data_IF_981114587801
#
_entry.id   IF_981114587801
#
_cell.length_a   1.000
_cell.length_b   1.000
_cell.length_c   1.000
_cell.angle_alpha   90.00
_cell.angle_beta   90.00
_cell.angle_gamma   90.00
#
_symmetry.space_group_name_H-M   'P 1'
#
loop_
_entity.id
_entity.type
_entity.pdbx_description
1 polymer ?
#
# COMPACT_ATOMS: atom_id res chain seq x y z
N UNK A 1 -3.63 -51.29 -15.41
CA UNK A 1 -3.36 -50.22 -16.51
C UNK A 1 -4.93 -50.14 -17.17
N UNK A 2 -5.72 -49.21 -17.46
CA UNK A 2 -5.33 -47.78 -18.03
C UNK A 2 -5.41 -46.76 -17.25
N UNK A 3 -4.38 -45.94 -16.72
CA UNK A 3 -4.23 -44.25 -16.44
C UNK A 3 -4.48 -43.77 -17.38
N UNK A 4 -6.02 -42.76 -16.80
CA UNK A 4 -5.88 -41.70 -17.56
C UNK A 4 -5.81 -40.17 -17.13
N UNK A 5 -4.42 -39.57 -17.61
CA UNK A 5 -3.96 -38.31 -16.91
C UNK A 5 -5.20 -37.30 -17.58
N UNK A 6 -5.79 -36.88 -16.89
CA UNK A 6 -6.52 -35.65 -17.38
C UNK A 6 -5.39 -34.39 -17.01
N UNK A 7 -4.69 -34.07 -18.11
CA UNK A 7 -3.96 -32.87 -18.38
C UNK A 7 -4.16 -31.96 -19.48
N UNK A 8 -5.60 -31.14 -19.04
CA UNK A 8 -5.82 -29.76 -19.52
C UNK A 8 -6.92 -28.85 -18.86
N UNK A 9 -6.27 -27.69 -18.24
CA UNK A 9 -6.99 -26.55 -18.30
C UNK A 9 -7.78 -26.49 -19.20
N UNK A 10 -9.13 -26.67 -18.99
CA UNK A 10 -9.94 -26.08 -19.84
C UNK A 10 -11.57 -25.71 -18.69
N UNK A 11 -11.04 -24.10 -19.02
CA UNK A 11 -12.53 -23.40 -18.63
C UNK A 11 -13.52 -24.03 -18.54
N UNK A 12 -14.64 -23.99 -17.77
CA UNK A 12 -15.81 -24.35 -17.55
C UNK A 12 -16.72 -23.58 -18.97
N UNK A 13 -16.88 -23.75 -19.83
CA UNK A 13 -17.61 -23.47 -20.35
C UNK A 13 -18.99 -24.04 -20.47
N UNK A 14 -19.57 -22.68 -19.61
CA UNK A 14 -21.33 -23.06 -19.44
C UNK A 14 -22.17 -22.39 -20.76
N UNK A 15 -22.92 -22.80 -21.29
CA UNK A 15 -24.01 -22.67 -22.08
C UNK A 15 -25.36 -22.26 -21.32
N UNK A 16 -25.89 -21.08 -21.99
CA UNK A 16 -27.34 -20.96 -21.53
C UNK A 16 -28.10 -20.55 -22.96
N UNK A 17 -29.29 -21.67 -22.94
CA UNK A 17 -30.26 -21.17 -24.21
C UNK A 17 -28.96 -20.73 -25.55
N UNK A 18 -27.95 -21.58 -25.75
CA UNK A 18 -27.16 -21.78 -26.92
C UNK A 18 -26.09 -20.01 -27.19
N UNK A 19 -26.04 -19.17 -26.22
CA UNK A 19 -25.39 -18.46 -25.90
C UNK A 19 -24.13 -18.64 -25.34
N UNK A 20 -22.91 -18.49 -25.89
CA UNK A 20 -22.02 -18.63 -24.95
C UNK A 20 -21.56 -17.45 -24.04
N UNK A 21 -22.03 -17.88 -22.52
CA UNK A 21 -22.02 -17.36 -21.33
C UNK A 21 -20.38 -17.25 -21.12
N UNK A 22 -19.39 -16.23 -21.68
CA UNK A 22 -18.00 -15.94 -21.31
C UNK A 22 -18.52 -14.98 -19.89
N UNK A 23 -18.02 -15.62 -19.25
CA UNK A 23 -18.18 -14.62 -18.13
C UNK A 23 -16.52 -14.06 -18.41
N UNK A 24 -16.87 -12.78 -18.74
CA UNK A 24 -15.74 -11.71 -18.68
C UNK A 24 -15.84 -11.67 -17.35
N UNK A 25 -14.68 -11.96 -16.93
CA UNK A 25 -14.37 -11.67 -14.76
C UNK A 25 -13.91 -10.32 -15.30
N UNK A 26 -15.11 -9.67 -14.31
CA UNK A 26 -14.77 -8.15 -14.42
C UNK A 26 -13.47 -8.11 -13.16
N UNK A 27 -12.46 -8.32 -13.50
CA UNK A 27 -11.54 -7.63 -13.08
C UNK A 27 -11.58 -6.13 -12.55
N UNK A 28 -12.60 -5.97 -12.21
CA UNK A 28 -12.72 -4.25 -11.58
C UNK A 28 -11.29 -4.20 -11.89
N UNK A 29 -10.86 -3.19 -12.22
CA UNK A 29 -9.54 -2.56 -11.97
C UNK A 29 -10.36 -1.23 -10.81
N UNK A 30 -10.38 -1.28 -9.41
CA UNK A 30 -10.48 -0.57 -8.39
C UNK A 30 -10.81 0.83 -8.95
N UNK A 31 -10.32 1.40 -7.66
CA UNK A 31 -10.12 3.22 -7.98
C UNK A 31 -9.06 3.21 -9.19
N UNK A 32 -9.46 4.34 -9.91
CA UNK A 32 -8.23 4.58 -10.61
C UNK A 32 -7.40 5.26 -10.02
N UNK A 33 -5.82 4.78 -9.99
CA UNK A 33 -4.43 5.27 -9.14
C UNK A 33 -3.62 5.89 -10.24
N UNK A 34 -2.61 6.50 -9.57
CA UNK A 34 -1.23 6.92 -10.06
C UNK A 34 -0.53 6.71 -9.02
N UNK A 35 0.13 5.92 -9.26
CA UNK A 35 1.90 6.11 -8.53
C UNK A 35 3.43 6.79 -9.50
N UNK A 36 3.87 7.92 -8.67
CA UNK A 36 5.03 8.46 -8.95
C UNK A 36 6.31 8.46 -8.52
N UNK A 37 7.04 7.65 -8.82
CA UNK A 37 8.74 8.03 -8.04
C UNK A 37 9.91 8.67 -8.42
N UNK A 38 10.46 9.53 -7.59
CA UNK A 38 11.72 10.09 -7.62
C UNK A 38 12.41 10.58 -6.30
N UNK A 39 13.65 10.29 -7.00
CA UNK A 39 14.51 10.74 -5.85
C UNK A 39 14.67 12.46 -5.24
N UNK A 40 15.77 12.32 -4.84
CA UNK A 40 15.83 13.68 -4.10
C UNK A 40 16.29 14.74 -5.03
N UNK A 41 16.66 14.33 -5.98
CA UNK A 41 17.60 14.85 -6.90
C UNK A 41 16.07 15.59 -8.16
N UNK A 42 15.20 15.18 -8.24
CA UNK A 42 13.83 15.36 -8.75
C UNK A 42 14.17 14.34 -9.82
N UNK A 43 15.30 13.15 -10.02
CA UNK A 43 14.92 12.28 -11.71
C UNK A 43 14.17 11.32 -11.41
N UNK A 44 13.62 11.20 -12.53
CA UNK A 44 12.75 10.38 -12.63
C UNK A 44 12.66 8.60 -12.70
N UNK A 45 12.07 7.77 -10.94
CA UNK A 45 12.56 6.65 -11.34
C UNK A 45 11.23 5.88 -11.92
N UNK A 46 10.40 6.33 -11.87
CA UNK A 46 8.62 5.71 -12.69
C UNK A 46 7.96 6.78 -12.46
N UNK A 47 7.13 6.68 -13.69
CA UNK A 47 5.86 7.79 -13.61
C UNK A 47 4.76 7.07 -14.14
N UNK A 48 3.34 7.21 -12.99
CA UNK A 48 2.00 6.86 -14.22
C UNK A 48 2.03 5.39 -13.86
N UNK A 49 2.55 4.93 -12.71
CA UNK A 49 2.37 3.17 -11.77
C UNK A 49 0.88 3.13 -11.92
N UNK A 50 0.02 1.72 -12.13
CA UNK A 50 -1.84 0.99 -11.76
C UNK A 50 -1.16 0.88 -10.61
N UNK A 51 -1.40 0.91 -9.77
CA UNK A 51 -1.64 0.05 -8.15
C UNK A 51 -2.77 -0.29 -8.29
N UNK A 52 -2.92 -1.87 -7.52
CA UNK A 52 -4.28 -2.25 -7.44
C UNK A 52 -4.52 -2.40 -6.12
N UNK A 53 -5.80 -1.87 -5.97
CA UNK A 53 -6.55 -2.06 -4.55
C UNK A 53 -7.03 -3.42 -4.68
N UNK A 54 -6.18 -3.68 -3.03
CA UNK A 54 -6.57 -5.50 -2.87
C UNK A 54 -8.08 -5.25 -2.17
N UNK A 55 -8.00 -6.59 -1.69
CA UNK A 55 -9.61 -6.66 -0.89
C UNK A 55 -10.20 -6.16 0.07
N UNK A 56 -8.75 -6.03 1.15
CA UNK A 56 -8.89 -5.27 2.24
C UNK A 56 -9.54 -3.68 2.30
N UNK A 57 -8.62 -3.00 1.28
CA UNK A 57 -8.90 -1.48 0.62
C UNK A 57 -10.25 -1.73 0.02
N UNK A 58 -10.79 -2.76 -0.56
CA UNK A 58 -11.98 -2.75 -1.35
C UNK A 58 -13.20 -2.56 -0.20
N UNK A 59 -12.71 -3.74 0.95
CA UNK A 59 -14.01 -3.76 1.91
C UNK A 59 -13.85 -2.38 2.87
N UNK A 60 -12.71 -1.55 2.87
CA UNK A 60 -12.37 -0.65 3.82
C UNK A 60 -13.37 -0.04 3.29
N UNK A 61 -13.25 0.40 1.68
CA UNK A 61 -14.00 1.64 1.19
C UNK A 61 -15.45 1.84 1.37
N UNK A 62 -16.02 0.02 0.64
CA UNK A 62 -17.56 0.13 0.81
C UNK A 62 -17.59 0.33 2.14
N UNK A 63 -16.93 -0.44 3.58
CA UNK A 63 -18.03 -0.32 4.79
C UNK A 63 -17.99 1.15 4.87
N UNK A 64 -17.10 1.76 4.45
CA UNK A 64 -16.80 3.19 4.76
C UNK A 64 -18.05 4.23 3.84
N UNK A 65 -18.47 3.92 2.86
CA UNK A 65 -18.84 4.90 2.29
C UNK A 65 -20.55 4.09 2.60
N UNK A 66 -20.53 2.91 2.76
CA UNK A 66 -22.49 2.30 2.99
C UNK A 66 -22.67 2.97 4.62
N UNK A 67 -21.64 3.28 5.61
CA UNK A 67 -21.64 3.29 7.10
C UNK A 67 -22.40 1.74 7.68
N UNK A 68 -21.71 0.69 7.25
CA UNK A 68 -22.36 -1.14 7.60
C UNK A 68 -20.89 -1.71 7.58
N UNK A 69 -21.42 -2.84 8.82
CA UNK A 69 -20.50 -3.64 9.12
C UNK A 69 -20.60 -5.28 8.38
N UNK A 70 -19.41 -5.88 8.45
CA UNK A 70 -19.59 -7.23 7.73
C UNK A 70 -20.25 -8.12 9.11
N UNK A 71 -21.09 -9.19 8.46
CA UNK A 71 -20.83 -10.52 9.46
C UNK A 71 -19.63 -10.99 9.67
N UNK A 72 -18.76 -11.28 9.00
CA UNK A 72 -17.73 -11.98 8.62
C UNK A 72 -16.38 -10.93 8.72
N UNK A 73 -15.29 -11.30 8.81
CA UNK A 73 -13.97 -10.85 8.75
C UNK A 73 -13.03 -11.37 8.07
N UNK A 74 -12.34 -10.45 7.39
CA UNK A 74 -10.91 -10.44 6.40
C UNK A 74 -9.71 -10.40 7.78
N UNK A 75 -8.87 -11.69 8.08
CA UNK A 75 -7.77 -11.70 8.49
C UNK A 75 -6.94 -10.01 8.44
N UNK A 76 -6.83 -9.19 9.60
CA UNK A 76 -6.12 -8.53 9.41
C UNK A 76 -4.40 -8.66 9.43
N UNK A 77 -3.33 -7.73 8.53
CA UNK A 77 -2.09 -7.97 9.25
C UNK A 77 -1.29 -9.04 9.93
N UNK A 78 -1.80 -8.17 11.47
CA UNK A 78 -1.59 -8.18 12.94
C UNK A 78 -1.81 -9.74 13.18
N UNK A 79 -3.05 -10.22 12.42
CA UNK A 79 -3.22 -11.17 13.14
C UNK A 79 -2.74 -12.30 12.14
N UNK A 80 -2.49 -12.31 10.90
CA UNK A 80 -0.99 -12.67 9.73
C UNK A 80 -0.13 -12.98 10.42
N UNK A 81 0.87 -12.07 10.88
CA UNK A 81 2.33 -12.41 11.52
C UNK A 81 1.91 -12.35 12.86
N UNK A 82 1.23 -11.83 13.40
CA UNK A 82 1.18 -12.34 15.04
C UNK A 82 1.52 -10.41 15.81
N UNK A 83 2.03 -9.47 14.91
CA UNK A 83 2.74 -8.97 14.99
C UNK A 83 1.58 -7.49 15.93
N UNK A 84 2.04 -7.09 17.33
CA UNK A 84 1.00 -6.79 18.45
C UNK A 84 -0.76 -7.06 18.25
N UNK A 85 -0.63 -8.35 17.94
CA UNK A 85 -1.81 -9.35 18.25
C UNK A 85 -2.42 -9.81 19.34
N UNK A 86 -2.26 -8.74 20.25
CA UNK A 86 -2.62 -8.36 21.89
C UNK A 86 -4.23 -8.65 22.18
N UNK A 87 -5.20 -9.00 21.57
CA UNK A 87 -6.20 -9.04 21.93
C UNK A 87 -7.35 -7.49 22.20
N UNK A 88 -6.58 -6.23 21.62
CA UNK A 88 -6.70 -4.85 21.89
C UNK A 88 -8.68 -5.02 21.77
N UNK A 89 -9.57 -4.82 22.07
CA UNK A 89 -10.67 -4.46 22.03
C UNK A 89 -11.20 -2.98 21.17
N UNK A 90 -11.32 -3.28 20.18
CA UNK A 90 -11.54 -1.65 19.09
C UNK A 90 -13.39 -1.80 19.23
N UNK A 91 -13.07 -0.55 19.89
CA UNK A 91 -14.95 0.26 19.79
C UNK A 91 -15.38 0.81 18.28
N UNK A 92 -16.32 1.28 18.12
CA UNK A 92 -17.59 1.82 17.26
C UNK A 92 -15.97 3.05 16.27
N UNK A 93 -15.80 3.92 17.67
CA UNK A 93 -15.01 5.19 17.17
C UNK A 93 -14.09 4.95 16.40
N UNK A 94 -13.25 3.98 16.92
CA UNK A 94 -11.89 3.11 16.50
C UNK A 94 -11.97 2.55 15.11
N UNK A 95 -13.02 2.54 14.55
CA UNK A 95 -13.62 2.21 13.29
C UNK A 95 -13.62 3.15 12.53
N UNK A 96 -14.34 4.57 12.95
CA UNK A 96 -14.69 5.52 12.63
C UNK A 96 -13.35 6.24 12.17
N UNK A 97 -12.80 6.10 13.20
CA UNK A 97 -11.39 7.19 12.58
C UNK A 97 -10.51 6.10 11.85
N UNK A 98 -10.33 4.89 11.95
CA UNK A 98 -9.55 4.22 10.70
C UNK A 98 -9.41 5.17 8.80
N UNK A 99 -8.48 5.35 8.95
CA UNK A 99 -7.59 5.81 7.39
C UNK A 99 -6.80 5.14 6.82
N UNK A 100 -6.28 5.48 5.53
CA UNK A 100 -4.93 5.53 5.36
C UNK A 100 -3.96 6.45 5.79
N UNK A 101 -3.34 5.47 6.78
CA UNK A 101 -2.16 6.14 7.74
C UNK A 101 -0.97 5.70 7.70
N UNK A 102 -0.74 4.53 6.85
CA UNK A 102 1.12 3.60 6.52
C UNK A 102 1.11 3.53 5.13
N UNK A 103 2.50 3.39 5.16
CA UNK A 103 2.92 2.48 4.29
C UNK A 103 4.12 1.53 4.55
N UNK A 104 4.28 0.36 3.67
CA UNK A 104 5.04 -0.45 3.65
C UNK A 104 5.62 -0.76 2.00
N UNK A 105 6.98 -1.72 2.39
CA UNK A 105 7.71 -2.17 1.34
C UNK A 105 8.50 -3.26 1.30
N UNK A 106 8.58 -3.67 0.46
CA UNK A 106 9.07 -5.15 0.54
C UNK A 106 10.09 -5.31 -0.88
N UNK A 107 10.64 -6.99 -1.18
CA UNK A 107 11.38 -7.40 -2.28
C UNK A 107 10.87 -8.44 -2.83
N UNK A 108 9.51 -8.92 -2.75
CA UNK A 108 8.82 -9.98 -2.98
C UNK A 108 8.30 -9.72 -4.71
N UNK A 109 8.17 -8.37 -5.09
CA UNK A 109 7.52 -7.60 -6.09
C UNK A 109 8.02 -8.16 -7.44
N UNK A 110 9.15 -8.05 -7.93
CA UNK A 110 10.10 -8.23 -8.92
C UNK A 110 10.75 -9.65 -8.87
N UNK A 111 10.74 -10.56 -9.88
CA UNK A 111 12.07 -11.15 -10.14
C UNK A 111 13.73 -10.84 -10.58
N UNK A 112 14.70 -11.02 -10.19
CA UNK A 112 16.25 -10.68 -10.36
C UNK A 112 16.59 -9.99 -11.91
N UNK A 113 15.68 -10.56 -13.09
CA UNK A 113 15.52 -10.71 -14.05
C UNK A 113 14.91 -9.16 -14.69
N UNK A 114 15.21 -8.61 -15.48
CA UNK A 114 14.64 -6.91 -16.21
C UNK A 114 12.97 -7.14 -16.81
N UNK A 115 12.24 -6.89 -16.18
CA UNK A 115 10.50 -7.06 -16.60
C UNK A 115 10.10 -8.14 -15.83
N UNK A 116 10.15 -8.81 -14.96
CA UNK A 116 9.87 -9.98 -14.38
C UNK A 116 8.66 -9.48 -13.27
N UNK A 117 8.28 -8.34 -13.43
CA UNK A 117 7.18 -7.77 -12.41
C UNK A 117 6.46 -8.45 -11.94
N UNK A 118 5.73 -9.02 -10.71
CA UNK A 118 4.88 -10.01 -10.47
C UNK A 118 3.28 -9.26 -10.63
N UNK A 119 2.44 -9.72 -10.83
CA UNK A 119 0.69 -8.92 -10.51
C UNK A 119 0.34 -9.40 -9.46
N UNK A 120 0.05 -8.24 -8.36
CA UNK A 120 -0.82 -8.40 -7.51
C UNK A 120 -2.31 -9.06 -7.68
N UNK A 121 -2.08 -9.91 -6.80
CA UNK A 121 -2.87 -10.60 -6.36
C UNK A 121 -4.49 -9.60 -5.50
N UNK A 122 -5.98 -9.45 -5.86
CA UNK A 122 -6.59 -8.75 -5.34
C UNK A 122 -6.99 -9.29 -4.02
N UNK A 123 -7.00 -10.61 -3.69
CA UNK A 123 -6.95 -11.34 -2.41
C UNK A 123 -5.72 -11.21 -1.66
N UNK A 124 -4.36 -10.71 -1.68
CA UNK A 124 -3.42 -10.16 -1.60
C UNK A 124 -3.69 -9.76 -0.22
N UNK A 125 -2.91 -9.85 1.03
CA UNK A 125 -3.00 -9.74 2.46
C UNK A 125 -2.06 -8.69 2.99
N UNK A 126 -0.73 -9.49 2.13
CA UNK A 126 0.32 -8.89 2.96
C UNK A 126 1.24 -8.76 1.41
N UNK A 127 2.51 -7.79 1.86
CA UNK A 127 3.26 -7.94 0.55
C UNK A 127 4.58 -9.13 0.63
N UNK A 128 4.50 -9.77 -0.52
CA UNK A 128 5.38 -10.28 -0.25
C UNK A 128 6.75 -10.28 -0.03
N UNK A 129 7.67 -10.78 0.97
CA UNK A 129 9.11 -10.52 1.11
C UNK A 129 9.03 -8.94 2.21
N UNK A 130 8.02 -8.70 2.68
CA UNK A 130 8.14 -7.47 3.05
C UNK A 130 9.57 -7.45 4.37
N UNK A 131 10.03 -6.15 4.28
CA UNK A 131 10.96 -5.83 4.79
C UNK A 131 10.79 -4.89 5.94
N UNK A 132 11.39 -4.30 7.25
CA UNK A 132 11.63 -3.31 8.39
C UNK A 132 11.88 -2.45 7.21
N UNK A 133 11.67 -0.96 7.88
CA UNK A 133 12.20 0.24 7.13
C UNK A 133 13.38 0.44 8.30
N UNK A 134 13.15 -0.34 9.73
CA UNK A 134 14.36 0.15 10.70
C UNK A 134 14.42 -0.78 11.32
N UNK A 135 15.79 -1.58 11.71
CA UNK A 135 16.06 -2.28 13.34
C UNK A 135 17.19 -2.09 13.47
N UNK A 136 16.72 -1.69 15.51
CA UNK A 136 17.29 -1.36 16.25
C UNK A 136 16.98 -1.89 17.45
N UNK A 137 18.31 -1.90 17.98
CA UNK A 137 19.06 -2.75 19.65
C UNK A 137 18.46 -1.51 20.62
N UNK A 138 18.79 -0.30 20.11
CA UNK A 138 18.00 0.85 20.85
C UNK A 138 17.05 1.82 20.40
N UNK A 139 16.46 2.19 21.75
CA UNK A 139 15.52 3.12 21.33
C UNK A 139 15.73 4.12 19.95
N UNK A 140 14.70 4.76 19.15
CA UNK A 140 14.01 5.47 18.07
C UNK A 140 14.43 6.77 18.73
N UNK A 141 15.04 8.07 18.74
CA UNK A 141 14.44 9.04 19.11
C UNK A 141 13.16 9.59 18.79
N UNK A 142 12.63 10.68 19.58
CA UNK A 142 11.26 10.91 19.33
C UNK A 142 10.40 10.98 18.30
N UNK A 143 11.43 11.87 16.99
CA UNK A 143 11.00 12.27 16.20
C UNK A 143 10.19 11.34 15.01
N UNK A 144 12.00 9.75 15.29
CA UNK A 144 11.72 8.58 14.65
C UNK A 144 10.39 7.90 15.08
N UNK A 145 10.23 7.76 16.23
CA UNK A 145 9.38 6.98 16.79
C UNK A 145 8.04 7.33 16.70
N UNK A 146 7.47 8.44 15.86
CA UNK A 146 5.88 9.09 15.22
C UNK A 146 6.11 8.65 13.93
N UNK A 147 7.36 8.21 12.93
CA UNK A 147 7.91 7.56 11.59
C UNK A 147 7.62 6.21 11.35
N UNK A 148 7.85 5.76 12.34
CA UNK A 148 8.04 4.07 12.40
C UNK A 148 7.29 3.35 13.07
N UNK A 149 6.51 2.53 12.80
CA UNK A 149 5.26 1.46 13.34
C UNK A 149 5.25 0.12 12.88
N UNK A 150 4.22 -0.18 13.50
CA UNK A 150 4.07 -2.00 13.68
C UNK A 150 5.58 -2.57 14.41
N UNK A 151 5.40 -2.75 15.67
CA UNK A 151 7.04 -2.93 16.13
C UNK A 151 6.64 -4.46 16.69
N UNK A 152 7.66 -5.20 16.06
CA UNK A 152 8.65 -6.12 16.47
C UNK A 152 9.73 -6.91 17.22
N UNK A 153 9.77 -7.14 18.74
CA UNK A 153 10.63 -7.60 19.09
C UNK A 153 11.45 -8.66 18.18
N UNK A 154 12.73 -8.77 18.02
CA UNK A 154 13.15 -9.68 17.85
C UNK A 154 14.32 -10.44 18.51
N UNK A 155 15.22 -11.32 18.23
CA UNK A 155 16.19 -11.77 19.17
C UNK A 155 17.13 -10.48 19.56
N UNK A 156 17.85 -10.90 20.42
CA UNK A 156 18.89 -10.21 21.16
C UNK A 156 18.65 -8.70 21.46
N UNK A 157 17.62 -8.50 21.38
CA UNK A 157 17.25 -6.93 22.20
C UNK A 157 16.58 -6.12 21.16
N UNK A 158 17.42 -6.75 19.49
CA UNK A 158 16.67 -5.69 18.47
C UNK A 158 15.15 -5.33 18.16
N UNK A 159 14.85 -4.64 17.55
CA UNK A 159 13.40 -3.66 16.81
C UNK A 159 13.12 -4.12 16.05
N UNK A 160 11.88 -5.05 15.17
CA UNK A 160 12.03 -4.76 13.84
C UNK A 160 10.50 -3.11 13.63
N UNK A 161 10.88 -2.63 12.84
CA UNK A 161 9.54 -1.53 12.60
C UNK A 161 8.77 -2.03 11.02
N UNK A 162 8.10 -2.15 10.70
CA UNK A 162 7.49 -2.76 9.48
C UNK A 162 6.80 -1.52 8.68
N UNK A 163 6.10 -0.55 9.22
CA UNK A 163 5.06 0.35 8.56
C UNK A 163 6.01 1.75 9.00
N UNK A 164 5.83 3.01 7.89
CA UNK A 164 5.98 3.97 8.14
C UNK A 164 4.84 4.87 7.62
N UNK A 165 4.88 6.05 8.57
CA UNK A 165 3.77 7.35 8.92
C UNK A 165 3.43 8.02 7.29
N UNK A 166 2.68 8.31 6.47
CA UNK A 166 2.71 8.86 5.31
C UNK A 166 3.04 10.05 5.54
N UNK A 167 3.89 10.86 4.95
CA UNK A 167 4.66 12.70 4.75
C UNK A 167 3.37 13.78 4.92
N UNK A 168 2.28 13.31 4.10
CA UNK A 168 1.63 14.47 3.76
C UNK A 168 0.26 13.52 2.91
N UNK A 169 -0.96 14.31 3.31
CA UNK A 169 -2.02 13.84 2.38
C UNK A 169 -2.73 14.69 2.77
N UNK A 170 -3.48 14.87 1.07
CA UNK A 170 -4.31 16.32 0.55
C UNK A 170 -5.61 15.39 0.16
N UNK A 171 -6.66 16.25 0.02
CA UNK A 171 -7.35 16.21 -0.93
C UNK A 171 -7.27 17.33 -2.12
N UNK A 172 -7.23 16.70 -2.94
CA UNK A 172 -7.43 17.59 -3.98
C UNK A 172 -8.58 18.11 -5.08
N UNK A 173 -9.03 19.13 -5.64
CA UNK A 173 -10.25 19.29 -6.65
C UNK A 173 -9.39 20.30 -7.45
N UNK A 174 -8.97 19.37 -8.85
CA UNK A 174 -8.63 20.32 -9.98
C UNK A 174 -8.90 20.33 -10.81
N UNK A 175 -9.02 21.92 -11.79
CA UNK A 175 -9.58 21.41 -13.02
C UNK A 175 -8.55 20.69 -14.06
N UNK A 176 -8.59 19.74 -14.83
CA UNK A 176 -7.97 19.04 -15.95
C UNK A 176 -7.50 20.27 -17.07
N UNK A 177 -7.13 21.30 -16.72
CA UNK A 177 -5.97 22.17 -17.48
C UNK A 177 -4.43 22.09 -17.52
N UNK A 178 -4.20 21.55 -16.75
CA UNK A 178 -2.94 20.93 -16.36
C UNK A 178 -1.86 20.17 -17.89
N UNK A 179 -1.16 20.65 -18.08
CA UNK A 179 -0.09 19.98 -18.99
C UNK A 179 0.56 18.96 -18.50
N UNK A 180 1.52 18.45 -19.38
CA UNK A 180 2.04 16.93 -19.26
C UNK A 180 2.69 16.42 -17.60
N UNK A 181 3.30 17.66 -17.15
CA UNK A 181 3.86 17.25 -15.82
C UNK A 181 3.43 18.42 -14.96
N UNK A 182 2.73 19.30 -15.01
CA UNK A 182 1.87 20.16 -14.29
C UNK A 182 0.22 19.80 -13.19
N UNK A 183 0.15 20.00 -12.63
CA UNK A 183 -1.19 19.90 -11.63
C UNK A 183 -2.14 21.10 -12.20
N UNK A 184 -3.38 20.81 -12.60
CA UNK A 184 -4.19 21.37 -12.88
C UNK A 184 -4.12 23.00 -12.06
N UNK A 185 -5.69 23.58 -12.35
CA UNK A 185 -5.52 25.17 -11.54
C UNK A 185 -6.69 25.01 -10.36
N UNK A 186 -6.71 24.97 -9.25
CA UNK A 186 -7.42 24.66 -7.80
C UNK A 186 -8.94 25.34 -8.52
N UNK A 187 -10.10 24.46 -8.40
CA UNK A 187 -11.31 24.81 -8.32
C UNK A 187 -11.74 25.32 -7.45
N UNK A 188 -12.64 27.05 -7.50
CA UNK A 188 -12.98 27.63 -6.79
C UNK A 188 -14.17 27.23 -5.54
N UNK A 189 -15.15 27.80 -4.88
CA UNK A 189 -15.45 27.10 -4.22
C UNK A 189 -17.05 27.46 -5.00
N UNK A 190 -17.01 28.47 -5.75
CA UNK A 190 -18.23 28.81 -6.43
C UNK A 190 -18.03 28.31 -8.03
N UNK A 191 -17.57 26.93 -7.89
CA UNK A 191 -16.95 26.50 -9.30
C UNK A 191 -18.32 26.50 -10.28
N UNK A 192 -19.88 26.32 -9.71
CA UNK A 192 -21.01 26.31 -10.60
C UNK A 192 -21.57 27.84 -11.05
N UNK A 193 -21.02 28.68 -11.03
CA UNK A 193 -21.09 29.99 -11.37
C UNK A 193 -20.43 29.77 -12.78
N UNK A 194 -18.95 29.38 -12.80
CA UNK A 194 -17.71 29.06 -13.77
C UNK A 194 -18.18 29.08 -15.59
N UNK A 195 -17.77 29.63 -16.18
CA UNK A 195 -18.33 29.65 -17.59
C UNK A 195 -17.30 28.21 -18.21
N UNK A 196 -16.00 28.09 -17.43
CA UNK A 196 -15.08 26.98 -17.74
C UNK A 196 -15.82 25.58 -18.41
N UNK A 197 -15.83 24.99 -18.85
CA UNK A 197 -15.59 23.50 -19.53
C UNK A 197 -14.64 22.80 -19.52
N UNK A 198 -13.40 22.92 -19.09
CA UNK A 198 -12.05 21.50 -18.37
C UNK A 198 -13.39 20.57 -17.46
N UNK A 199 -12.54 19.50 -17.61
CA UNK A 199 -13.61 18.60 -16.69
C UNK A 199 -12.86 18.73 -15.64
N UNK A 200 -13.56 18.61 -14.06
CA UNK A 200 -13.19 18.45 -12.44
C UNK A 200 -12.39 17.47 -12.43
N UNK A 201 -11.64 17.28 -11.98
CA UNK A 201 -10.93 15.55 -11.38
C UNK A 201 -10.50 15.90 -9.40
N UNK A 202 -11.02 15.30 -8.74
CA UNK A 202 -10.86 15.14 -7.61
C UNK A 202 -10.28 13.35 -7.36
N UNK A 203 -9.08 13.85 -6.64
CA UNK A 203 -8.56 12.89 -5.88
C UNK A 203 -7.63 13.01 -4.72
N UNK A 204 -7.32 12.10 -3.87
CA UNK A 204 -6.05 11.86 -2.74
C UNK A 204 -4.75 11.90 -3.19
N UNK A 205 -4.18 13.03 -2.70
CA UNK A 205 -2.84 12.70 -3.12
C UNK A 205 -2.03 12.02 -1.72
N UNK A 206 -1.26 11.18 -1.45
CA UNK A 206 -0.30 10.73 -0.40
C UNK A 206 1.26 11.07 -0.64
N UNK A 207 1.48 11.53 0.17
CA UNK A 207 3.57 11.87 -0.40
C UNK A 207 4.01 10.58 0.76
N UNK A 208 4.60 9.82 -0.07
CA UNK A 208 5.83 8.85 0.84
C UNK A 208 7.04 8.95 0.61
N UNK A 209 7.86 8.94 1.73
CA UNK A 209 9.35 9.50 1.86
C UNK A 209 10.06 8.28 2.21
N UNK A 210 10.74 7.03 1.47
CA UNK A 210 12.11 6.20 1.68
C UNK A 210 13.08 6.80 1.87
N UNK A 211 13.59 7.31 3.20
CA UNK A 211 14.82 8.36 3.30
C UNK A 211 16.43 7.18 3.55
N UNK A 212 17.55 7.63 3.23
CA UNK A 212 18.22 6.80 3.45
C UNK A 212 18.77 6.29 4.87
N UNK A 213 18.29 6.38 5.68
CA UNK A 213 18.05 5.31 7.09
C UNK A 213 17.11 4.29 6.94
N UNK A 214 16.38 4.41 5.66
CA UNK A 214 14.99 3.27 6.01
C UNK A 214 16.36 1.71 5.29
N UNK A 215 15.92 0.91 5.74
CA UNK A 215 16.20 -0.69 5.54
C UNK A 215 17.54 -1.00 5.02
N UNK A 216 18.44 0.25 5.67
CA UNK A 216 20.12 -0.35 5.82
C UNK A 216 20.45 -1.03 7.14
N UNK A 217 20.01 -0.93 8.16
CA UNK A 217 19.69 -2.74 8.83
C UNK A 217 19.44 -3.56 8.46
N UNK A 218 18.30 -3.34 8.23
CA UNK A 218 18.05 -4.75 7.53
C UNK A 218 18.85 -5.29 6.48
N UNK A 219 19.66 -4.88 5.45
CA UNK A 219 20.32 -4.98 4.20
C UNK A 219 22.20 -5.10 5.10
N UNK A 220 22.42 -4.54 6.05
CA UNK A 220 23.42 -4.93 6.61
C UNK A 220 23.30 -6.17 7.35
N UNK A 221 22.29 -6.58 8.25
CA UNK A 221 22.45 -7.78 8.93
C UNK A 221 22.25 -8.85 8.05
N UNK A 222 21.59 -8.93 7.06
CA UNK A 222 21.67 -9.99 5.69
C UNK A 222 22.63 -10.18 5.22
N UNK A 223 23.69 -9.37 5.17
CA UNK A 223 25.01 -9.29 4.27
C UNK A 223 24.79 -9.40 3.01
N UNK A 224 23.94 -7.96 2.68
CA UNK A 224 23.69 -7.39 1.00
C UNK A 224 23.17 -6.30 0.79
N UNK A 225 24.18 -5.62 2.07
CA UNK A 225 24.26 -4.55 1.48
C UNK A 225 24.29 -3.44 -0.15
N UNK A 226 25.08 -3.98 -0.38
CA UNK A 226 25.74 -3.82 -2.12
C UNK A 226 24.80 -3.92 -3.00
N UNK A 227 23.84 -5.00 -2.31
CA UNK A 227 22.66 -4.99 -3.26
C UNK A 227 20.79 -4.77 -2.76
N UNK A 228 21.17 -3.68 -2.04
CA UNK A 228 19.89 -3.29 -1.26
C UNK A 228 18.97 -2.47 -2.68
N UNK A 229 18.02 -3.26 -2.38
CA UNK A 229 16.58 -2.49 -3.27
C UNK A 229 15.21 -2.45 -3.03
N UNK A 230 13.98 -2.38 -2.97
CA UNK A 230 12.71 -2.25 -3.20
C UNK A 230 11.83 -2.60 -4.26
N UNK A 231 11.46 -2.98 -4.67
CA UNK A 231 10.37 -3.47 -5.52
C UNK A 231 9.13 -3.46 -5.97
N UNK A 232 8.26 -3.43 -4.10
CA UNK A 232 6.94 -3.52 -3.82
C UNK A 232 6.74 -1.89 -2.92
N UNK A 233 5.78 -1.52 -3.05
CA UNK A 233 5.02 -0.29 -2.17
C UNK A 233 3.65 -0.59 -1.73
N UNK A 234 2.88 -0.61 -0.35
CA UNK A 234 1.88 -0.80 -0.14
C UNK A 234 1.28 0.46 0.35
N UNK A 235 0.01 0.71 0.42
CA UNK A 235 -0.90 2.03 1.79
C UNK A 235 -1.51 0.45 2.35
N UNK A 236 -1.49 1.45 3.50
CA UNK A 236 -2.29 0.84 4.62
C UNK A 236 -2.79 1.98 6.09
N UNK A 237 -4.14 1.07 6.57
CA UNK A 237 -5.41 1.42 7.49
C UNK A 237 -4.67 0.57 8.50
N UNK A 238 -4.85 1.84 9.51
CA UNK A 238 -4.67 0.84 10.90
C UNK A 238 -5.38 1.78 11.99
N UNK A 239 -5.71 1.36 13.09
CA UNK A 239 -6.28 2.08 14.27
C UNK A 239 -4.60 2.17 14.77
N UNK A 240 -4.36 3.31 15.78
CA UNK A 240 -2.94 3.61 16.58
C UNK A 240 -4.01 3.26 17.84
N UNK A 241 -3.24 2.31 18.61
CA UNK A 241 -3.38 2.13 20.59
C UNK A 241 -2.68 2.18 21.25
N UNK A 242 -2.42 2.64 22.09
CA UNK A 242 -1.43 2.04 23.48
C UNK A 242 -1.90 0.81 23.60
N UNK A 243 -0.97 0.26 23.77
CA UNK A 243 -0.30 -1.54 24.63
C UNK A 243 -0.61 -1.07 25.73
N UNK A 244 -1.50 -2.21 26.41
CA UNK A 244 -1.56 -1.64 27.83
C UNK A 244 -0.67 -2.08 28.96
N UNK A 245 -0.12 -3.54 28.30
CA UNK A 245 1.17 -3.70 28.75
C UNK A 245 2.45 -3.35 28.84
N UNK A 246 3.14 -2.78 27.99
CA UNK A 246 4.18 -1.99 27.38
C UNK A 246 3.66 -0.28 27.47
N UNK A 247 2.62 0.11 27.54
CA UNK A 247 2.38 1.84 27.59
C UNK A 247 2.60 2.29 26.43
N UNK A 248 3.87 2.00 25.34
CA UNK A 248 3.67 2.22 23.73
C UNK A 248 2.43 2.50 23.18
N UNK A 249 2.57 3.24 22.14
CA UNK A 249 1.52 3.21 20.90
C UNK A 249 2.07 3.05 19.79
N UNK A 250 1.34 2.07 19.11
CA UNK A 250 1.24 1.39 17.86
C UNK A 250 0.04 0.77 17.18
N UNK A 251 -0.09 0.25 15.95
CA UNK A 251 -0.86 0.28 15.07
C UNK A 251 -1.43 -1.30 15.60
N UNK A 252 -2.71 -1.20 15.56
CA UNK A 252 -3.45 -2.81 15.19
C UNK A 252 -4.74 -2.56 14.31
N UNK A 253 -5.26 -3.80 14.07
CA UNK A 253 -6.04 -3.80 13.09
C UNK A 253 -5.77 -3.21 11.69
N UNK A 254 -4.06 -3.29 11.16
CA UNK A 254 -3.72 -3.13 10.54
C UNK A 254 -4.50 -3.78 9.04
N UNK A 255 -4.64 -3.37 7.72
CA UNK A 255 -5.14 -3.43 6.49
C UNK A 255 -4.62 -3.66 5.75
N UNK A 256 -3.97 -4.10 4.69
CA UNK A 256 -3.18 -3.50 3.18
C UNK A 256 -4.45 -3.00 2.45
N UNK A 257 -4.15 -1.95 2.15
CA UNK A 257 -5.31 -1.04 1.39
C UNK A 257 -5.54 -1.54 0.11
N UNK A 258 -3.70 -1.27 -0.24
CA UNK A 258 -3.03 -1.13 -2.12
C UNK A 258 -1.77 -1.56 -2.04
N UNK A 259 -1.38 -2.17 -3.28
CA UNK A 259 -0.16 -2.92 -3.52
C UNK A 259 0.10 -2.40 -4.69
N UNK A 260 1.61 -1.80 -5.23
CA UNK A 260 2.02 -1.99 -6.31
C UNK A 260 3.65 -2.49 -6.58
N UNK A 261 3.87 -3.49 -7.61
CA UNK A 261 4.81 -3.98 -7.49
C UNK A 261 5.61 -3.14 -8.49
N UNK A 262 7.15 -2.99 -8.70
CA UNK A 262 7.66 -2.12 -9.51
C UNK A 262 9.14 -2.97 -10.39
N UNK A 263 10.02 -2.39 -10.99
CA UNK A 263 11.01 -3.15 -11.43
C UNK A 263 11.95 -2.84 -9.68
N UNK A 264 13.15 -3.78 -9.75
CA UNK A 264 13.98 -3.24 -8.04
C UNK A 264 14.80 -2.06 -8.83
N UNK A 265 14.43 -1.58 -7.79
CA UNK A 265 15.35 -0.27 -7.46
C UNK A 265 16.14 -0.61 -6.16
N UNK A 266 17.31 0.37 -6.39
CA UNK A 266 18.40 0.20 -6.09
C UNK A 266 18.60 1.03 -5.01
N UNK A 267 18.75 1.09 -3.70
CA UNK A 267 19.18 1.92 -2.77
C UNK A 267 20.51 2.00 -1.98
N UNK A 268 21.33 2.93 -3.49
CA UNK A 268 22.98 3.28 -2.93
C UNK A 268 22.67 3.85 -1.78
N UNK A 269 23.80 4.01 -1.75
CA UNK A 269 23.80 4.60 -0.13
C UNK A 269 23.78 5.91 0.47
N UNK A 270 23.24 6.46 -0.44
CA UNK A 270 22.55 7.99 0.36
C UNK A 270 21.23 8.62 -0.43
N UNK A 271 20.82 7.21 -1.25
CA UNK A 271 19.18 7.70 -2.00
C UNK A 271 17.86 7.29 -1.06
N UNK A 272 17.37 8.71 -1.42
CA UNK A 272 16.05 8.75 -0.64
C UNK A 272 14.87 8.82 -2.32
N UNK A 273 13.50 8.15 -1.94
CA UNK A 273 12.94 7.83 -2.93
C UNK A 273 11.77 8.54 -2.56
N UNK A 274 11.17 9.60 -3.35
CA UNK A 274 9.75 10.46 -2.94
C UNK A 274 8.78 9.58 -3.55
N UNK A 275 7.56 8.98 -3.40
CA UNK A 275 6.72 8.32 -3.84
C UNK A 275 5.51 9.65 -3.74
N UNK A 276 4.62 10.28 -4.55
CA UNK A 276 3.73 10.87 -5.53
C UNK A 276 2.59 9.68 -5.49
N UNK A 277 1.43 9.10 -4.50
CA UNK A 277 0.14 8.15 -4.73
C UNK A 277 -0.91 8.88 -5.13
N UNK A 278 -1.79 8.51 -6.15
CA UNK A 278 -3.19 9.69 -6.27
C UNK A 278 -4.05 8.26 -6.37
N UNK A 279 -5.47 8.61 -5.80
CA UNK A 279 -6.32 7.73 -5.54
C UNK A 279 -7.36 8.74 -6.08
N UNK A 280 -7.90 8.26 -7.51
CA UNK A 280 -8.88 9.52 -8.06
C UNK A 280 -10.26 8.86 -8.15
N UNK A 281 -11.13 9.53 -7.40
CA UNK A 281 -12.78 9.42 -6.96
C UNK A 281 -13.06 10.07 -8.33
N UNK A 282 -13.76 9.05 -9.06
CA UNK A 282 -14.16 9.64 -10.66
C UNK A 282 -15.75 9.48 -10.76
#
# INVERSE_FOLDING_TARGET
MKNIKDNQSLKDELLINGKKVTEKLRTGKGFRTSISAYDDYGNVLFKGGENQTVLGGALFTALKIAGVKLNWDVATFNEITGINNNGITLTEEDFNNTYICLFGCGIGGSGEVPGTIRTVKFQQREMDNMIPFRITDEPLNKVDQERYWLREPLSEGFVAYYLKSIDNKAVKVLWRDGSYDEEGSAVPPNVYQTTRKEPIETFIDFRLRVDKHDFREYFNITGDIENAYINQVGLWTGVKKTDPKTGKEDYVNTTMFSLYNFKNEELHLDKSINFSYRIYIV
#
